data_IF_192115476854
#
_entry.id   IF_192115476854
#
_cell.length_a   1.000
_cell.length_b   1.000
_cell.length_c   1.000
_cell.angle_alpha   90.00
_cell.angle_beta   90.00
_cell.angle_gamma   90.00
#
_symmetry.space_group_name_H-M   'P 1'
#
loop_
_entity.id
_entity.type
_entity.pdbx_description
1 polymer ?
#
# COMPACT_ATOMS: atom_id res chain seq x y z
N UNK A 1 -4.98 -14.81 -6.31
CA UNK A 1 -4.16 -13.51 -5.51
C UNK A 1 -3.36 -12.72 -6.19
N UNK A 2 -2.71 -12.78 -6.98
CA UNK A 2 -2.04 -12.50 -7.96
C UNK A 2 -2.05 -12.17 -9.00
N UNK A 3 -3.89 -12.31 -9.59
CA UNK A 3 -4.52 -11.95 -10.51
C UNK A 3 -4.54 -10.72 -10.73
N UNK A 4 -4.28 -10.06 -11.68
CA UNK A 4 -4.80 -8.39 -11.94
C UNK A 4 -6.21 -8.40 -12.19
N UNK A 5 -7.19 -9.33 -12.63
CA UNK A 5 -8.38 -8.95 -12.73
C UNK A 5 -9.10 -8.83 -11.30
N UNK A 6 -8.25 -9.59 -10.07
CA UNK A 6 -9.28 -9.34 -9.29
C UNK A 6 -10.00 -8.17 -8.68
N UNK A 7 -10.87 -7.83 -7.96
CA UNK A 7 -11.69 -7.03 -8.24
C UNK A 7 -11.40 -6.02 -7.00
N UNK A 8 -10.51 -6.34 -5.95
CA UNK A 8 -9.98 -5.38 -5.37
C UNK A 8 -8.39 -4.61 -6.37
N UNK A 9 -7.87 -5.22 -7.09
CA UNK A 9 -7.39 -4.35 -7.94
C UNK A 9 -7.85 -3.61 -9.19
N UNK A 10 -9.01 -4.25 -9.23
CA UNK A 10 -9.49 -3.32 -10.42
C UNK A 10 -10.23 -2.35 -9.33
N UNK A 11 -10.44 -2.05 -8.37
CA UNK A 11 -11.11 -1.08 -7.45
C UNK A 11 -9.90 0.07 -7.32
N UNK A 12 -8.40 -0.73 -6.94
CA UNK A 12 -7.10 0.19 -6.88
C UNK A 12 -7.16 0.95 -8.21
N UNK A 13 -7.52 0.01 -9.58
CA UNK A 13 -7.02 1.06 -10.84
C UNK A 13 -8.31 2.22 -10.52
N UNK A 14 -9.23 1.70 -10.72
CA UNK A 14 -10.34 2.68 -10.91
C UNK A 14 -10.25 3.87 -9.69
N UNK A 15 -9.68 3.89 -8.32
CA UNK A 15 -9.92 4.87 -7.75
C UNK A 15 -8.06 5.79 -7.58
N UNK A 16 -7.16 4.64 -7.47
CA UNK A 16 -5.93 5.50 -7.30
C UNK A 16 -4.63 4.89 -8.65
N UNK A 17 -4.66 5.32 -9.80
CA UNK A 17 -4.08 5.18 -10.78
C UNK A 17 -2.71 4.95 -10.68
N UNK A 18 -2.40 5.93 -9.93
CA UNK A 18 -0.88 6.05 -9.45
C UNK A 18 -0.54 5.05 -8.42
N UNK A 19 -1.19 4.66 -7.79
CA UNK A 19 -0.66 4.01 -6.47
C UNK A 19 -1.07 2.32 -7.28
N UNK A 20 -1.67 1.94 -7.83
CA UNK A 20 -1.92 0.91 -8.81
C UNK A 20 -0.61 0.50 -9.77
N UNK A 21 -0.66 1.82 -10.56
CA UNK A 21 0.51 1.50 -10.98
C UNK A 21 2.50 1.15 -10.61
N UNK A 22 1.83 1.91 -9.38
CA UNK A 22 3.47 1.86 -8.42
C UNK A 22 3.40 0.05 -7.75
N UNK A 23 2.18 0.09 -7.52
CA UNK A 23 2.24 -1.24 -6.77
C UNK A 23 2.52 -2.93 -7.95
N UNK A 24 2.11 -2.29 -9.03
CA UNK A 24 2.29 -3.65 -10.03
C UNK A 24 3.93 -3.82 -10.42
N UNK A 25 4.52 -2.46 -10.49
CA UNK A 25 5.87 -2.29 -10.10
C UNK A 25 6.94 -3.33 -9.09
N UNK A 26 6.33 -2.51 -8.36
CA UNK A 26 6.51 -3.18 -6.52
C UNK A 26 6.64 -4.70 -6.41
N UNK A 27 5.56 -5.26 -7.14
CA UNK A 27 5.33 -6.51 -7.15
C UNK A 27 5.73 -7.18 -8.03
N UNK A 28 6.59 -6.43 -9.21
CA UNK A 28 7.05 -7.47 -9.90
C UNK A 28 8.50 -7.30 -9.55
N UNK A 29 8.91 -6.06 -8.65
CA UNK A 29 10.30 -6.46 -8.38
C UNK A 29 10.18 -6.92 -7.11
N UNK A 30 9.49 -7.57 -6.18
CA UNK A 30 9.07 -8.24 -4.98
C UNK A 30 9.60 -9.97 -5.49
N UNK A 31 8.55 -10.46 -6.85
CA UNK A 31 8.60 -11.48 -7.24
C UNK A 31 10.03 -11.99 -7.60
N UNK A 32 10.66 -11.14 -8.39
CA UNK A 32 11.78 -10.97 -8.66
C UNK A 32 13.08 -11.35 -7.77
N UNK A 33 12.74 -10.85 -6.85
CA UNK A 33 13.39 -10.83 -5.32
C UNK A 33 13.61 -12.09 -4.05
N UNK A 34 11.93 -12.28 -4.35
CA UNK A 34 11.36 -13.77 -3.52
C UNK A 34 12.28 -15.41 -4.15
N UNK A 35 12.23 -14.96 -5.92
CA UNK A 35 12.96 -16.17 -6.32
C UNK A 35 14.19 -16.04 -6.03
N UNK A 36 14.82 -15.03 -5.90
CA UNK A 36 16.38 -15.31 -5.81
C UNK A 36 16.93 -15.72 -4.60
N UNK A 37 15.62 -15.44 -3.26
CA UNK A 37 16.12 -15.94 -2.01
C UNK A 37 15.28 -17.20 -2.20
N UNK A 38 14.86 -18.10 -2.82
CA UNK A 38 14.06 -19.35 -2.59
C UNK A 38 12.72 -19.38 -1.86
N UNK A 39 12.45 -17.69 -1.56
CA UNK A 39 10.85 -17.69 -0.90
C UNK A 39 9.70 -17.57 -1.70
N UNK A 40 8.56 -17.58 -1.44
CA UNK A 40 7.27 -17.61 -2.26
C UNK A 40 7.02 -16.58 -3.05
N UNK A 41 6.84 -16.30 -4.15
CA UNK A 41 7.27 -15.06 -5.55
C UNK A 41 5.72 -14.89 -5.60
N UNK A 42 4.82 -15.75 -5.59
CA UNK A 42 3.47 -15.36 -5.71
C UNK A 42 3.17 -14.68 -4.64
N UNK A 43 3.33 -14.79 -3.29
CA UNK A 43 2.52 -14.33 -2.27
C UNK A 43 3.55 -12.65 -2.04
N UNK A 44 4.63 -13.08 -2.06
CA UNK A 44 5.20 -11.51 -2.47
C UNK A 44 4.55 -10.72 -3.63
N UNK A 45 4.64 -11.15 -4.84
CA UNK A 45 3.53 -10.32 -5.88
C UNK A 45 2.60 -10.04 -5.08
N UNK A 46 1.28 -10.63 -4.72
CA UNK A 46 0.07 -10.64 -4.10
C UNK A 46 0.42 -9.31 -2.43
N UNK A 47 1.32 -9.81 -2.10
CA UNK A 47 1.16 -8.75 -0.72
C UNK A 47 1.44 -7.00 -0.99
N UNK A 48 2.31 -7.09 -2.51
CA UNK A 48 2.93 -5.78 -2.82
C UNK A 48 1.89 -5.50 -3.91
N UNK A 49 1.02 -6.05 -3.97
CA UNK A 49 -0.47 -5.52 -5.26
C UNK A 49 -1.33 -4.59 -4.46
N UNK A 50 -1.50 -5.43 -2.90
CA UNK A 50 -2.57 -4.53 -2.17
C UNK A 50 -2.21 -3.87 -0.76
N UNK A 51 -0.85 -3.46 -0.67
CA UNK A 51 0.16 -3.41 0.60
C UNK A 51 -0.92 -1.98 0.54
N UNK A 52 -0.77 -1.06 -0.48
CA UNK A 52 -1.37 0.53 -0.23
C UNK A 52 -2.68 0.25 -0.91
N UNK A 53 -3.75 -0.49 -0.73
CA UNK A 53 -4.94 -1.00 -0.95
C UNK A 53 -5.86 0.50 -0.70
N UNK A 54 -5.55 0.95 1.01
CA UNK A 54 -5.80 1.99 1.37
C UNK A 54 -5.72 3.10 0.83
N UNK A 55 -5.06 3.62 0.42
CA UNK A 55 -4.77 4.70 -0.39
C UNK A 55 -6.37 5.49 -1.19
N UNK A 56 -7.12 4.60 -1.85
CA UNK A 56 -8.13 4.64 -2.40
C UNK A 56 -9.12 5.29 -1.79
N UNK A 57 -9.18 5.54 -0.15
CA UNK A 57 -10.07 6.36 0.74
C UNK A 57 -9.84 8.02 0.54
N UNK A 58 -8.33 8.21 0.13
CA UNK A 58 -8.04 9.57 0.00
C UNK A 58 -6.60 9.58 -1.07
N UNK A 59 -7.31 9.32 -2.34
CA UNK A 59 -5.68 8.91 -3.06
C UNK A 59 -5.00 10.40 -3.52
N UNK A 60 -5.44 11.70 -3.75
CA UNK A 60 -5.24 12.79 -3.62
C UNK A 60 -4.06 13.31 -2.99
N UNK A 61 -4.11 13.02 -1.39
CA UNK A 61 -3.32 12.54 -0.80
C UNK A 61 -1.95 12.43 -0.46
N UNK A 62 -2.26 11.29 -2.00
CA UNK A 62 -0.38 10.82 -2.06
C UNK A 62 0.23 11.17 -3.25
N UNK A 63 1.51 11.37 -3.32
CA UNK A 63 2.18 12.02 -4.40
C UNK A 63 1.65 11.03 -6.02
N UNK A 64 1.48 10.02 -6.16
CA UNK A 64 1.42 9.03 -6.70
C UNK A 64 0.21 9.23 -7.83
N UNK A 65 -1.07 9.92 -7.04
CA UNK A 65 -1.84 9.62 -7.66
C UNK A 65 -1.96 11.31 -7.87
N UNK A 66 -1.36 12.35 -7.36
CA UNK A 66 -1.46 13.69 -7.95
C UNK A 66 -1.53 14.41 -9.20
N UNK A 67 -2.93 14.64 -9.78
CA UNK A 67 -2.80 15.96 -11.16
C UNK A 67 -2.64 17.09 -11.00
N UNK A 68 -1.35 17.72 -11.53
CA UNK A 68 -1.35 19.28 -11.36
C UNK A 68 -0.19 19.57 -10.23
N UNK A 69 0.00 20.86 -9.77
CA UNK A 69 1.17 20.97 -9.39
C UNK A 69 0.94 21.26 -7.75
N UNK A 70 -0.42 21.29 -7.42
CA UNK A 70 -0.95 21.51 -5.72
C UNK A 70 -0.67 20.30 -5.03
N UNK A 71 -0.12 20.37 -3.84
CA UNK A 71 -0.06 19.30 -3.03
C UNK A 71 -1.03 19.47 -1.61
N UNK A 72 -2.23 18.83 -1.52
CA UNK A 72 -3.19 18.69 -0.74
C UNK A 72 -2.75 18.96 1.08
N UNK A 73 -1.51 18.53 0.61
CA UNK A 73 -1.43 18.58 2.24
C UNK A 73 -0.61 20.03 2.56
N UNK A 74 -0.36 20.86 1.54
CA UNK A 74 0.14 22.32 1.84
C UNK A 74 -0.72 23.17 2.77
N UNK A 75 -2.13 22.97 2.47
CA UNK A 75 -3.42 23.61 3.50
C UNK A 75 -3.53 23.14 4.45
N UNK A 76 -2.93 22.07 5.44
CA UNK A 76 -2.97 21.13 5.98
C UNK A 76 -1.94 21.21 7.52
N UNK A 77 -2.28 21.10 8.73
CA UNK A 77 -1.38 21.25 9.80
C UNK A 77 -1.11 19.78 9.77
N UNK A 78 0.31 19.91 10.16
CA UNK A 78 1.09 18.19 9.86
C UNK A 78 0.62 17.03 10.87
N UNK A 79 -0.29 17.65 11.79
CA UNK A 79 -0.66 16.55 12.34
C UNK A 79 -2.18 15.98 11.77
N UNK A 80 -2.76 16.74 10.89
CA UNK A 80 -3.90 15.96 10.11
C UNK A 80 -3.63 14.84 8.55
N UNK A 81 -2.13 15.81 8.26
CA UNK A 81 -1.25 15.29 7.29
C UNK A 81 -1.07 13.59 7.65
N UNK A 82 -0.12 13.55 8.84
CA UNK A 82 -0.26 12.72 9.70
C UNK A 82 -1.36 11.79 9.98
N UNK A 83 -2.66 11.61 10.27
CA UNK A 83 -3.52 11.01 10.51
C UNK A 83 -4.45 10.59 9.17
N UNK A 84 -4.00 11.47 8.12
CA UNK A 84 -4.69 10.67 6.95
C UNK A 84 -3.33 9.66 6.59
N UNK A 85 -1.97 9.93 6.72
CA UNK A 85 -1.83 8.88 6.29
C UNK A 85 -1.76 7.62 7.39
N UNK A 86 -1.61 7.86 8.28
CA UNK A 86 -1.91 6.67 9.36
C UNK A 86 -3.61 5.53 8.77
N UNK A 87 -4.26 6.71 8.46
CA UNK A 87 -5.78 6.29 8.37
C UNK A 87 -5.88 4.88 7.13
N UNK A 88 -4.73 5.30 6.19
CA UNK A 88 -4.91 4.34 4.83
C UNK A 88 -4.45 2.92 5.16
N UNK A 89 -3.71 2.71 6.23
CA UNK A 89 -3.70 1.53 7.03
C UNK A 89 -5.14 0.30 7.31
N UNK A 90 -5.79 1.00 8.26
CA UNK A 90 -6.68 1.03 9.04
C UNK A 90 -8.25 0.61 7.14
N UNK A 91 -8.16 1.83 6.55
CA UNK A 91 -8.78 1.28 5.57
C UNK A 91 -8.61 0.43 4.42
N UNK A 92 -6.86 0.45 4.27
CA UNK A 92 -6.26 -0.87 3.51
C UNK A 92 -6.74 -2.33 4.22
N UNK A 93 -6.81 -2.86 5.67
CA UNK A 93 -7.05 -3.91 5.74
C UNK A 93 -8.98 -4.19 6.19
N UNK A 94 -9.43 -2.88 6.04
CA UNK A 94 -11.21 -2.77 5.75
C UNK A 94 -11.57 -3.64 4.38
N UNK A 95 -11.10 -2.70 3.17
CA UNK A 95 -11.21 -3.16 2.30
C UNK A 95 -10.76 -4.47 1.47
N UNK A 96 -9.42 -4.88 2.17
CA UNK A 96 -9.00 -6.32 1.85
C UNK A 96 -9.98 -7.32 2.49
N UNK A 97 -10.26 -6.82 3.71
CA UNK A 97 -11.74 -8.20 4.30
C UNK A 97 -12.86 -7.74 3.69
N UNK A 98 -13.17 -6.65 3.16
CA UNK A 98 -14.78 -6.33 2.18
C UNK A 98 -14.32 -7.44 0.66
N UNK A 99 -13.28 -7.50 0.05
CA UNK A 99 -12.72 -7.82 -1.36
C UNK A 99 -12.28 -9.33 -0.70
N UNK A 100 -12.62 -9.83 0.43
CA UNK A 100 -12.11 -11.63 0.93
C UNK A 100 -10.70 -11.89 0.78
N UNK A 101 -9.69 -10.57 0.34
CA UNK A 101 -8.55 -10.76 0.25
C UNK A 101 -7.73 -11.81 1.78
N UNK A 102 -7.08 -12.84 1.64
CA UNK A 102 -6.85 -13.99 2.38
C UNK A 102 -6.06 -12.77 3.19
N UNK A 103 -5.68 -13.59 5.02
CA UNK A 103 -5.23 -12.57 5.82
C UNK A 103 -3.81 -13.18 5.64
N UNK A 104 -2.57 -13.83 4.89
CA UNK A 104 -1.42 -14.28 4.42
C UNK A 104 -1.47 -13.41 3.80
N UNK A 105 -2.45 -12.35 2.97
CA UNK A 105 -2.29 -11.48 1.91
C UNK A 105 -1.83 -9.99 2.83
N UNK A 106 -3.05 -9.43 3.62
CA UNK A 106 -3.10 -8.69 3.84
C UNK A 106 -2.24 -7.98 5.00
N UNK A 107 -1.62 -8.79 5.63
CA UNK A 107 -0.68 -9.25 6.64
C UNK A 107 0.82 -7.88 6.46
N UNK A 108 0.62 -7.93 4.69
CA UNK A 108 1.86 -7.36 4.35
C UNK A 108 1.37 -5.70 4.57
N UNK A 109 -0.20 -5.09 4.57
CA UNK A 109 -0.76 -3.94 4.74
C UNK A 109 0.09 -3.33 6.21
N UNK A 110 -0.34 -4.39 7.10
CA UNK A 110 0.23 -4.15 8.55
C UNK A 110 1.60 -4.35 8.59
N UNK A 111 2.66 -5.28 8.63
CA UNK A 111 3.61 -5.42 8.37
C UNK A 111 4.44 -4.17 7.82
N UNK A 112 4.23 -3.48 6.33
CA UNK A 112 5.11 -2.67 5.81
C UNK A 112 4.93 -1.43 7.04
N UNK A 113 4.04 -1.33 7.59
CA UNK A 113 3.62 -0.26 8.54
C UNK A 113 4.68 -0.31 9.41
N UNK A 114 4.70 -1.67 10.37
CA UNK A 114 5.01 -2.32 11.21
C UNK A 114 6.63 -1.65 11.78
N UNK A 115 6.85 -2.29 10.58
CA UNK A 115 8.60 -2.39 10.22
C UNK A 115 8.92 -1.34 10.14
N UNK A 116 8.18 -0.09 9.22
CA UNK A 116 8.59 1.41 9.01
C UNK A 116 8.84 1.93 10.78
N UNK A 117 7.70 1.84 11.13
CA UNK A 117 7.61 2.46 12.80
C UNK A 117 8.66 1.44 13.99
N UNK A 118 8.71 0.42 13.55
CA UNK A 118 9.92 -0.10 13.98
C UNK A 118 11.25 -0.10 14.03
N UNK A 119 11.73 0.54 12.40
CA UNK A 119 12.88 0.81 12.45
C UNK A 119 13.14 2.17 13.03
N UNK A 120 12.27 3.40 13.09
CA UNK A 120 11.82 4.57 13.49
C UNK A 120 12.75 4.40 14.47
N UNK A 121 11.85 3.67 15.70
CA UNK A 121 12.14 3.78 17.06
C UNK A 121 13.00 3.33 17.47
N UNK A 122 14.03 2.23 16.67
CA UNK A 122 15.21 1.81 16.64
C UNK A 122 16.17 2.91 16.75
N UNK A 123 15.73 4.03 15.27
CA UNK A 123 17.23 4.96 14.81
C UNK A 123 16.77 5.63 16.21
N UNK A 124 15.68 6.03 17.29
CA UNK A 124 16.06 6.98 17.92
C UNK A 124 16.49 6.38 19.54
N UNK A 125 16.58 5.05 19.50
CA UNK A 125 16.99 4.39 20.73
C UNK A 125 18.48 4.10 20.89
N UNK A 126 19.08 4.85 19.68
CA UNK A 126 20.72 4.66 19.56
C UNK A 126 21.03 6.20 19.07
#
# INVERSE_FOLDING_TARGET
>A
MADRNHPALRYLEDNAIGTFNHSLVVGTLADRAANKIGANSQLARAMAYYHDLGKTANPTMFVENQIGSSNPHDGLLPMESANILKAHVTEGVKLAKRFKIPETVYKGILEHHGAVSYTHLRAHET
#
